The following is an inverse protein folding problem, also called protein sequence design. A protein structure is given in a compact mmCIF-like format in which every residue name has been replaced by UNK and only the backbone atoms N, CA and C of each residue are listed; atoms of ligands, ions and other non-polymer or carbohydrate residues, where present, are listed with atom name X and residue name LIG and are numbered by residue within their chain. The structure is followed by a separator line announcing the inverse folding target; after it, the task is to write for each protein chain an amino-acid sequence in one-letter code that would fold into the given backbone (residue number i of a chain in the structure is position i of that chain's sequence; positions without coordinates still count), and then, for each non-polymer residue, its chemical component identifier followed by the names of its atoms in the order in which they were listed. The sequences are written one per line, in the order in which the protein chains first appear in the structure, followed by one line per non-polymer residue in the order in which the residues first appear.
data_IF_650762580647
#
_entry.id   IF_650762580647
#
_cell.length_a   1.000
_cell.length_b   1.000
_cell.length_c   1.000
_cell.angle_alpha   90.00
_cell.angle_beta   90.00
_cell.angle_gamma   90.00
#
_symmetry.space_group_name_H-M   'P 1'
#
loop_
_entity.id
_entity.type
_entity.pdbx_description
1 polymer ?
#
# COMPACT_ATOMS: atom_id res chain seq x y z
N UNK A 1 5.48 23.19 4.35
CA UNK A 1 5.72 23.17 2.53
C UNK A 1 6.28 24.77 2.44
N UNK A 2 7.91 24.36 1.86
CA UNK A 2 8.73 25.78 1.50
C UNK A 2 7.98 25.66 0.15
N UNK A 3 8.35 27.37 -0.19
CA UNK A 3 7.97 28.30 -1.64
C UNK A 3 9.34 27.74 -2.41
N UNK A 4 9.32 26.98 -3.64
CA UNK A 4 10.10 26.65 -4.31
C UNK A 4 10.89 28.14 -4.63
N UNK A 5 10.37 28.91 -4.73
CA UNK A 5 11.08 30.64 -5.48
C UNK A 5 11.68 31.16 -4.67
N UNK A 6 11.18 31.24 -3.42
CA UNK A 6 11.99 32.25 -2.21
C UNK A 6 12.48 31.48 -0.49
N UNK A 7 11.84 30.01 -0.81
CA UNK A 7 12.26 29.44 0.06
C UNK A 7 11.07 29.40 1.82
N UNK A 8 10.50 30.43 2.08
CA UNK A 8 9.58 30.91 3.19
C UNK A 8 8.78 29.44 3.21
N UNK A 9 8.39 29.70 4.17
CA UNK A 9 7.49 28.31 4.67
C UNK A 9 6.06 28.58 4.53
N UNK A 10 5.74 29.66 5.13
CA UNK A 10 4.26 30.19 4.86
C UNK A 10 3.44 30.11 3.72
N UNK A 11 2.55 29.44 2.87
CA UNK A 11 1.73 29.55 2.06
C UNK A 11 0.48 29.81 2.07
N UNK A 12 -0.62 29.86 1.47
CA UNK A 12 -1.99 29.70 1.92
C UNK A 12 -2.36 28.50 0.56
N UNK A 13 -3.53 27.95 1.16
CA UNK A 13 -4.43 27.18 -0.14
C UNK A 13 -5.43 27.92 -0.98
N UNK A 14 -4.91 27.73 -1.85
CA UNK A 14 -6.17 28.80 -2.79
C UNK A 14 -7.16 27.54 -3.20
N UNK A 15 -6.88 26.28 -3.44
CA UNK A 15 -8.23 25.35 -4.37
C UNK A 15 -6.90 23.89 -3.74
N UNK A 16 -8.11 23.38 -3.31
CA UNK A 16 -7.93 21.80 -3.32
C UNK A 16 -8.50 20.98 -4.16
N UNK A 17 -8.30 19.72 -4.92
CA UNK A 17 -9.16 19.32 -5.66
C UNK A 17 -8.55 17.16 -5.45
N UNK A 18 -9.49 16.52 -5.54
CA UNK A 18 -8.93 15.25 -5.64
C UNK A 18 -8.57 14.99 -6.77
N UNK A 19 -7.15 14.17 -6.84
CA UNK A 19 -6.47 13.66 -8.00
C UNK A 19 -6.00 11.41 -7.74
N UNK A 20 -5.39 11.93 -8.73
CA UNK A 20 -5.07 10.43 -8.38
C UNK A 20 -6.33 9.05 -8.58
N UNK A 21 -7.35 9.69 -8.82
CA UNK A 21 -8.77 8.20 -8.55
C UNK A 21 -9.07 9.00 -7.19
N UNK A 22 -8.53 9.47 -6.70
CA UNK A 22 -8.83 9.59 -5.16
C UNK A 22 -7.64 9.38 -3.84
N UNK A 23 -6.95 8.94 -4.45
CA UNK A 23 -5.91 8.48 -3.41
C UNK A 23 -4.42 9.76 -3.54
N UNK A 24 -4.75 10.71 -3.89
CA UNK A 24 -3.74 11.97 -3.46
C UNK A 24 -4.81 13.07 -3.97
N UNK A 25 -4.46 14.47 -3.04
CA UNK A 25 -5.18 15.56 -3.17
C UNK A 25 -4.15 16.52 -3.40
N UNK A 26 -4.46 17.20 -4.79
CA UNK A 26 -3.76 18.10 -5.64
C UNK A 26 -3.95 19.31 -4.63
N UNK A 27 -3.09 20.11 -4.46
CA UNK A 27 -3.64 21.63 -3.78
C UNK A 27 -3.04 22.24 -4.63
N UNK A 28 -3.57 24.18 -4.62
CA UNK A 28 -2.97 25.06 -5.18
C UNK A 28 -2.33 25.76 -4.13
N UNK A 29 -1.81 26.09 -4.41
CA UNK A 29 -0.53 27.23 -3.15
C UNK A 29 -0.36 28.66 -3.72
N UNK A 30 0.02 29.82 -2.52
CA UNK A 30 0.50 30.95 -3.05
C UNK A 30 1.24 31.26 -1.75
N UNK A 31 2.34 31.14 -1.79
CA UNK A 31 3.44 31.81 -0.82
C UNK A 31 3.16 32.98 -0.34
N UNK A 32 3.22 33.89 1.00
CA UNK A 32 2.88 34.70 1.51
C UNK A 32 4.11 35.78 1.28
N UNK A 33 5.77 35.16 0.84
CA UNK A 33 6.09 36.53 1.15
C UNK A 33 6.46 36.88 -0.41
N UNK A 34 6.09 35.49 -1.34
CA UNK A 34 6.82 36.41 -2.63
C UNK A 34 5.51 36.20 -4.08
N UNK A 35 4.61 35.79 -3.24
CA UNK A 35 3.07 35.26 -3.93
C UNK A 35 3.00 34.55 -4.77
N UNK A 36 4.11 34.24 -5.28
CA UNK A 36 4.61 32.56 -5.78
C UNK A 36 3.42 31.31 -5.57
N UNK A 37 2.83 31.11 -6.68
CA UNK A 37 1.91 30.16 -6.77
C UNK A 37 2.62 28.64 -7.17
N UNK A 38 2.21 27.99 -6.49
CA UNK A 38 2.94 26.59 -6.59
C UNK A 38 1.79 25.56 -6.62
N UNK A 39 1.84 23.80 -6.73
CA UNK A 39 1.12 22.94 -6.60
C UNK A 39 1.82 22.04 -5.64
N UNK A 40 1.10 21.41 -4.84
CA UNK A 40 1.51 19.97 -3.83
C UNK A 40 0.77 18.71 -4.22
N UNK A 41 1.20 17.96 -4.13
CA UNK A 41 0.32 16.34 -4.21
C UNK A 41 0.83 16.11 -2.80
N UNK A 42 -0.86 15.75 -2.18
CA UNK A 42 -0.57 15.32 -1.04
C UNK A 42 -0.82 13.70 -1.12
N UNK A 43 -0.27 12.56 -0.58
CA UNK A 43 -0.75 11.61 -0.75
C UNK A 43 -0.78 10.42 0.68
N UNK A 44 -1.44 9.88 0.98
CA UNK A 44 -1.40 9.11 2.34
C UNK A 44 0.10 8.16 2.10
N UNK A 45 0.67 8.25 2.83
CA UNK A 45 2.27 7.74 2.96
C UNK A 45 1.81 6.10 4.22
N UNK A 46 1.54 5.48 3.38
CA UNK A 46 1.52 4.07 4.18
C UNK A 46 2.92 3.30 4.39
N UNK A 47 3.00 2.92 5.86
CA UNK A 47 4.60 2.55 6.32
C UNK A 47 4.85 1.46 5.84
N UNK A 48 6.28 1.39 5.20
CA UNK A 48 6.41 -0.02 4.28
C UNK A 48 6.33 -1.25 5.62
N UNK A 49 5.58 -2.19 5.44
CA UNK A 49 5.84 -3.56 6.07
C UNK A 49 7.30 -3.93 6.31
N UNK A 50 7.76 -4.71 6.76
CA UNK A 50 9.55 -5.75 6.74
C UNK A 50 9.03 -6.70 6.73
N UNK A 51 9.10 -7.65 5.69
CA UNK A 51 9.20 -9.24 5.70
C UNK A 51 10.24 -9.50 6.13
N UNK A 52 10.87 -10.87 7.16
CA UNK A 52 11.53 -11.80 7.67
C UNK A 52 11.57 -13.19 7.14
N UNK A 53 12.13 -13.09 6.27
CA UNK A 53 12.10 -13.95 5.34
C UNK A 53 12.78 -15.22 6.28
N UNK A 54 13.05 -16.66 6.39
CA UNK A 54 13.41 -17.63 6.90
C UNK A 54 15.07 -18.10 7.20
N UNK A 55 15.73 -17.15 5.70
CA UNK A 55 17.06 -17.13 6.10
C UNK A 55 17.56 -15.65 7.11
N UNK A 56 16.64 -15.35 7.67
CA UNK A 56 16.77 -13.93 8.22
C UNK A 56 16.91 -12.93 7.57
N UNK A 57 17.05 -12.61 6.57
CA UNK A 57 17.04 -11.47 5.59
C UNK A 57 15.92 -10.88 5.75
N UNK A 58 15.91 -9.26 5.59
CA UNK A 58 14.64 -8.54 5.71
C UNK A 58 14.45 -7.85 4.25
N UNK A 59 13.39 -7.86 3.83
CA UNK A 59 13.14 -7.08 2.43
C UNK A 59 11.44 -6.50 2.64
N UNK A 60 11.50 -5.21 2.09
CA UNK A 60 10.14 -4.98 2.06
C UNK A 60 8.83 -5.81 1.50
N UNK A 61 7.75 -5.67 2.59
CA UNK A 61 6.47 -6.50 1.65
C UNK A 61 6.19 -6.23 0.05
N UNK A 62 6.31 -7.26 -0.92
CA UNK A 62 5.82 -7.11 -2.23
C UNK A 62 4.69 -6.97 -2.15
N UNK A 63 3.38 -6.66 -2.90
CA UNK A 63 2.29 -7.31 -3.12
C UNK A 63 2.33 -8.08 -4.49
N UNK A 64 3.14 -7.73 -5.18
CA UNK A 64 3.30 -8.37 -6.81
C UNK A 64 4.21 -9.59 -6.22
N UNK A 65 4.79 -10.04 -5.47
CA UNK A 65 5.64 -10.70 -5.16
C UNK A 65 4.88 -11.87 -4.32
N UNK A 66 3.50 -11.74 -3.57
CA UNK A 66 3.07 -12.34 -2.61
C UNK A 66 2.16 -12.96 -3.57
N UNK A 67 1.38 -12.09 -4.40
CA UNK A 67 0.41 -12.28 -5.94
C UNK A 67 1.13 -13.74 -6.42
N UNK A 68 2.22 -13.45 -6.94
CA UNK A 68 2.95 -14.48 -8.08
C UNK A 68 3.14 -15.25 -7.47
N UNK A 69 3.48 -15.84 -6.21
CA UNK A 69 3.77 -17.03 -5.26
C UNK A 69 2.48 -17.54 -5.16
N UNK A 70 1.38 -16.97 -5.00
CA UNK A 70 -0.11 -17.56 -4.99
C UNK A 70 -0.23 -17.82 -6.36
N UNK A 71 -0.53 -17.15 -7.58
CA UNK A 71 -0.41 -17.82 -9.09
C UNK A 71 0.17 -19.34 -8.87
N UNK A 72 1.36 -19.23 -8.67
CA UNK A 72 2.20 -20.36 -8.78
C UNK A 72 1.63 -21.98 -8.13
N UNK A 73 1.55 -21.20 -6.70
CA UNK A 73 0.99 -21.96 -5.74
C UNK A 73 -0.70 -22.88 -6.51
N UNK A 74 -1.20 -21.82 -6.66
CA UNK A 74 -3.01 -22.13 -6.90
C UNK A 74 -3.34 -22.62 -8.54
N UNK A 75 -2.50 -22.69 -9.30
CA UNK A 75 -2.18 -23.18 -10.95
C UNK A 75 -3.07 -23.77 -10.85
N UNK A 76 -2.54 -24.96 -9.84
CA UNK A 76 -3.89 -26.59 -10.70
C UNK A 76 -5.34 -26.44 -9.91
N UNK A 77 -5.79 -25.08 -8.87
CA UNK A 77 -6.70 -25.28 -7.73
C UNK A 77 -8.07 -24.80 -8.73
N UNK A 78 -7.77 -24.35 -9.83
CA UNK A 78 -8.89 -23.72 -10.69
C UNK A 78 -9.37 -22.39 -10.07
N UNK A 79 -8.48 -21.59 -9.28
CA UNK A 79 -9.45 -20.36 -8.39
C UNK A 79 -9.54 -19.21 -9.33
N UNK A 80 -10.29 -18.78 -9.87
CA UNK A 80 -9.95 -17.33 -10.35
C UNK A 80 -8.71 -15.99 -9.89
N UNK A 81 -7.95 -15.87 -10.63
CA UNK A 81 -7.49 -14.58 -10.67
C UNK A 81 -7.66 -13.71 -10.17
N UNK A 82 -8.88 -13.54 -10.25
CA UNK A 82 -9.35 -11.78 -9.81
C UNK A 82 -9.68 -12.29 -7.74
N UNK A 83 -10.09 -13.44 -7.77
CA UNK A 83 -10.30 -13.64 -6.27
C UNK A 83 -8.79 -13.74 -5.36
N UNK A 84 -7.43 -14.43 -6.24
CA UNK A 84 -6.29 -14.20 -5.60
C UNK A 84 -5.75 -12.82 -5.41
N UNK A 85 -6.18 -11.62 -6.42
CA UNK A 85 -5.94 -10.24 -6.15
C UNK A 85 -6.60 -9.53 -5.30
N UNK A 86 -8.27 -10.41 -4.52
CA UNK A 86 -9.24 -9.57 -3.62
C UNK A 86 -8.12 -10.06 -2.67
N UNK A 87 -7.85 -11.36 -2.16
CA UNK A 87 -7.15 -12.13 -1.03
C UNK A 87 -6.48 -11.44 -0.74
N UNK A 88 -5.02 -11.24 -1.83
CA UNK A 88 -4.20 -10.24 -1.67
C UNK A 88 -4.15 -8.92 -1.06
N UNK A 89 -5.37 -7.95 -1.69
CA UNK A 89 -5.64 -6.91 -0.78
C UNK A 89 -5.85 -6.92 0.42
N UNK A 90 -6.94 -7.76 0.69
CA UNK A 90 -7.24 -8.10 2.46
C UNK A 90 -6.05 -8.39 3.41
N UNK A 91 -5.05 -9.25 2.59
CA UNK A 91 -3.70 -9.33 3.22
C UNK A 91 -3.02 -8.06 4.07
N UNK A 92 -3.10 -7.60 2.53
CA UNK A 92 -2.03 -5.96 2.68
C UNK A 92 -2.89 -4.70 3.42
N UNK A 93 -3.77 -5.41 3.72
CA UNK A 93 -4.80 -4.59 4.51
C UNK A 93 -4.65 -4.82 6.36
N UNK A 94 -4.66 -6.03 6.48
CA UNK A 94 -4.37 -6.69 7.76
C UNK A 94 -3.20 -6.42 8.16
N UNK A 95 -2.11 -6.72 7.45
CA UNK A 95 -0.57 -6.35 7.68
C UNK A 95 -0.07 -5.11 8.31
N UNK A 96 -1.07 -3.76 7.41
CA UNK A 96 -1.29 -2.58 7.39
C UNK A 96 -1.79 -2.45 8.95
N UNK A 97 -2.80 -3.40 9.33
CA UNK A 97 -3.37 -2.24 10.57
C UNK A 97 -2.62 -3.00 11.90
N UNK A 98 -1.71 -4.43 11.36
CA UNK A 98 -1.44 -5.01 12.48
C UNK A 98 -0.16 -3.76 13.46
N UNK A 99 -0.56 -3.91 14.70
CA UNK A 99 0.66 -3.57 15.61
C UNK A 99 1.90 -4.01 15.37
N UNK A 100 2.74 -4.00 14.39
CA UNK A 100 4.15 -4.15 14.28
C UNK A 100 4.35 -3.98 12.83
N UNK A 101 6.07 -3.23 12.42
CA UNK A 101 6.08 -3.58 11.11
C UNK A 101 6.93 -4.27 10.84
N UNK A 102 7.22 -5.73 11.66
CA UNK A 102 8.05 -6.52 10.81
C UNK A 102 7.12 -7.89 10.93
N UNK A 103 7.20 -8.86 9.83
CA UNK A 103 6.14 -10.15 10.02
C UNK A 103 7.36 -10.69 9.05
N UNK A 104 7.26 -12.29 9.50
CA UNK A 104 7.54 -13.68 8.85
C UNK A 104 7.73 -14.21 8.14
N UNK A 105 8.66 -14.50 7.14
CA UNK A 105 7.42 -14.72 5.56
C UNK A 105 6.74 -16.38 6.34
N UNK A 106 6.90 -16.72 7.19
CA UNK A 106 6.32 -17.97 7.78
C UNK A 106 5.15 -17.83 7.82
N UNK A 107 4.54 -16.67 9.14
CA UNK A 107 3.24 -16.02 9.25
C UNK A 107 2.45 -15.59 8.14
N UNK A 108 3.13 -14.88 7.06
CA UNK A 108 2.27 -14.20 6.06
C UNK A 108 2.18 -15.62 5.42
N UNK A 109 3.03 -16.95 5.10
CA UNK A 109 2.31 -17.79 4.58
C UNK A 109 0.73 -18.42 5.74
N UNK A 110 0.87 -18.82 6.60
CA UNK A 110 -0.06 -19.13 7.51
C UNK A 110 -1.09 -18.33 7.04
N UNK A 111 -0.91 -17.16 7.64
CA UNK A 111 -2.45 -15.94 7.07
C UNK A 111 -2.86 -16.39 6.19
N UNK A 112 -2.16 -16.34 4.05
CA UNK A 112 -2.48 -16.84 3.51
C UNK A 112 -3.26 -18.26 3.46
N UNK A 113 -2.69 -18.91 4.33
CA UNK A 113 -3.57 -20.64 4.01
C UNK A 113 -4.57 -20.47 4.85
N UNK A 114 -4.74 -19.90 5.86
CA UNK A 114 -6.06 -19.74 6.70
C UNK A 114 -7.19 -19.08 5.66
N UNK A 115 -7.19 -18.01 5.17
CA UNK A 115 -7.76 -17.82 4.01
C UNK A 115 -7.92 -18.60 3.16
N UNK A 116 -7.52 -18.81 2.15
CA UNK A 116 -7.56 -20.15 1.00
C UNK A 116 -8.19 -21.74 1.61
N UNK A 117 -8.42 -21.56 2.83
CA UNK A 117 -9.19 -22.65 3.51
C UNK A 117 -10.38 -22.03 3.71
N UNK A 118 -11.24 -20.92 4.09
CA UNK A 118 -12.16 -20.21 3.89
C UNK A 118 -12.68 -20.18 2.63
N UNK A 119 -11.49 -20.01 1.69
CA UNK A 119 -12.13 -19.56 0.19
C UNK A 119 -12.79 -21.00 -0.32
N UNK A 120 -12.22 -22.12 0.35
CA UNK A 120 -12.08 -23.44 -0.34
C UNK A 120 -13.23 -24.57 0.41
N UNK A 121 -13.71 -23.88 1.61
CA UNK A 121 -15.13 -24.43 2.31
C UNK A 121 -16.57 -24.60 1.01
N UNK A 122 -16.52 -23.45 0.59
CA UNK A 122 -17.56 -23.02 -0.48
C UNK A 122 -17.45 -24.53 -1.55
N UNK A 123 -16.69 -25.47 -1.61
CA UNK A 123 -16.18 -26.50 -2.79
C UNK A 123 -15.70 -27.64 -1.86
N UNK A 124 -16.14 -27.88 -0.33
CA UNK A 124 -16.69 -29.27 -0.03
C UNK A 124 -17.78 -29.87 -0.01
#
# INVERSE_FOLDING_TARGET
MQCPSCQNTDSRVLESRAADGGKSVRRRRECLNCEFRFTTYERVETVPITVIKRNGNREIFSRSKLLHGLNRACEKTGLDASRLETLVEELELKLQQRSGREVSSAEIGELVLEELKQMSEVAF
#
